data_IF_870388381716
#
_entry.id   IF_870388381716
#
_cell.length_a   1.000
_cell.length_b   1.000
_cell.length_c   1.000
_cell.angle_alpha   90.00
_cell.angle_beta   90.00
_cell.angle_gamma   90.00
#
_symmetry.space_group_name_H-M   'P 1'
#
loop_
_entity.id
_entity.type
_entity.pdbx_description
1 polymer ?
#
# COMPACT_ATOMS: atom_id res chain seq x y z
N UNK A 1 14.50 -3.85 -1.57
CA UNK A 1 13.47 -3.11 -0.82
C UNK A 1 11.84 -4.24 -1.19
N UNK A 2 11.99 -4.36 -2.94
CA UNK A 2 11.12 -5.62 -2.92
C UNK A 2 10.86 -6.63 -2.15
N UNK A 3 11.64 -7.59 -1.51
CA UNK A 3 11.48 -8.35 -0.62
C UNK A 3 10.95 -8.64 0.85
N UNK A 4 10.98 -6.73 0.72
CA UNK A 4 9.88 -6.37 1.82
C UNK A 4 8.89 -6.23 1.70
N UNK A 5 8.15 -5.66 0.10
CA UNK A 5 7.06 -5.64 0.04
C UNK A 5 6.47 -6.74 -0.16
N UNK A 6 7.50 -7.79 -0.62
CA UNK A 6 6.57 -9.24 -0.94
C UNK A 6 5.94 -9.32 0.61
N UNK A 7 6.69 -9.43 1.43
CA UNK A 7 6.10 -9.70 2.74
C UNK A 7 5.01 -9.07 3.08
N UNK A 8 4.70 -8.02 2.96
CA UNK A 8 3.84 -6.70 3.27
C UNK A 8 2.56 -7.25 2.37
N UNK A 9 2.59 -7.28 0.93
CA UNK A 9 1.47 -7.99 0.22
C UNK A 9 1.28 -9.59 0.52
N UNK A 10 1.88 -10.63 1.22
CA UNK A 10 1.79 -11.52 1.69
C UNK A 10 0.72 -11.36 2.68
N UNK A 11 1.32 -10.48 4.01
CA UNK A 11 0.61 -10.27 5.22
C UNK A 11 -0.77 -9.59 5.09
N UNK A 12 -0.75 -8.90 4.12
CA UNK A 12 -1.96 -7.85 3.83
C UNK A 12 -2.71 -8.84 3.02
N UNK A 13 -2.57 -9.62 2.22
CA UNK A 13 -3.47 -10.36 1.79
C UNK A 13 -3.78 -11.89 2.99
N UNK A 14 -3.05 -12.25 3.47
CA UNK A 14 -3.24 -13.21 4.60
C UNK A 14 -4.56 -12.62 5.56
N UNK A 15 -4.23 -11.47 6.54
CA UNK A 15 -5.50 -10.58 7.17
C UNK A 15 -6.45 -10.05 6.91
N UNK A 16 -6.49 -10.18 5.21
CA UNK A 16 -7.63 -9.25 4.76
C UNK A 16 -8.65 -10.03 3.62
N UNK A 17 -8.03 -11.46 3.23
CA UNK A 17 -8.87 -12.01 2.90
C UNK A 17 -9.29 -11.77 1.63
N UNK A 18 -10.73 -11.58 1.43
CA UNK A 18 -11.86 -11.22 0.18
C UNK A 18 -11.48 -9.47 0.67
N UNK A 19 -11.16 -8.89 1.44
CA UNK A 19 -10.79 -7.14 1.89
C UNK A 19 -9.77 -6.92 1.45
N UNK A 20 -8.37 -7.34 0.77
CA UNK A 20 -7.33 -7.30 0.07
C UNK A 20 -8.07 -6.79 -1.25
N UNK A 21 -9.09 -7.04 -2.12
CA UNK A 21 -9.24 -6.15 -3.44
C UNK A 21 -9.22 -4.59 -3.18
N UNK A 22 -9.83 -3.99 -2.27
CA UNK A 22 -9.83 -2.83 -1.67
C UNK A 22 -8.32 -1.98 -1.34
N UNK A 23 -7.22 -3.15 -1.18
CA UNK A 23 -5.86 -1.85 -0.93
C UNK A 23 -4.64 -2.91 -2.13
N UNK A 24 -5.33 -3.67 -3.06
CA UNK A 24 -4.47 -4.14 -3.72
C UNK A 24 -4.02 -3.06 -5.32
N UNK A 25 -4.95 -2.25 -5.77
CA UNK A 25 -4.48 -1.22 -6.16
C UNK A 25 -3.34 0.05 -6.02
N UNK A 26 -3.02 0.28 -4.40
CA UNK A 26 -2.30 1.03 -3.61
C UNK A 26 -0.92 0.11 -3.53
N UNK A 27 -0.84 -1.07 -3.33
CA UNK A 27 -0.21 -2.31 -3.22
C UNK A 27 1.01 -2.33 -4.54
N UNK A 28 0.37 -2.41 -5.84
CA UNK A 28 0.76 -2.42 -6.71
C UNK A 28 1.28 -0.95 -7.34
N UNK A 29 1.03 0.47 -7.11
CA UNK A 29 1.16 1.55 -7.00
C UNK A 29 2.53 1.42 -6.62
N UNK A 30 3.07 0.75 -5.20
CA UNK A 30 3.54 0.87 -4.52
C UNK A 30 5.01 0.49 -5.10
N UNK A 31 4.43 -1.08 -5.46
CA UNK A 31 5.45 -1.93 -6.36
C UNK A 31 6.05 -1.12 -7.40
N UNK A 32 5.54 -0.03 -8.09
CA UNK A 32 5.97 0.13 -9.44
C UNK A 32 6.34 1.73 -8.97
N UNK A 33 6.54 1.74 -7.95
CA UNK A 33 7.21 3.07 -7.85
C UNK A 33 8.82 2.62 -7.51
N UNK A 34 8.86 1.67 -6.52
CA UNK A 34 9.73 0.57 -6.07
C UNK A 34 10.29 0.22 -7.01
N UNK A 35 10.12 -0.06 -7.73
CA UNK A 35 10.96 -0.69 -8.94
C UNK A 35 11.46 0.38 -10.23
N UNK A 36 10.55 1.58 -10.21
CA UNK A 36 11.13 2.73 -10.49
C UNK A 36 12.29 3.24 -9.74
N UNK A 37 12.44 3.07 -8.20
CA UNK A 37 13.26 3.85 -7.91
C UNK A 37 15.15 2.68 -7.56
N UNK A 38 14.65 1.78 -7.77
CA UNK A 38 15.73 0.73 -7.70
C UNK A 38 15.33 -0.61 -8.68
N UNK A 39 15.52 -0.25 -10.04
CA UNK A 39 15.46 -1.16 -11.15
C UNK A 39 16.13 -2.41 -11.30
N UNK A 40 15.45 -3.11 -11.38
CA UNK A 40 16.39 -4.69 -11.81
C UNK A 40 17.23 -4.31 -13.10
N UNK A 41 18.70 -4.99 -12.72
CA UNK A 41 19.94 -4.98 -13.44
C UNK A 41 20.35 -3.71 -13.39
N UNK A 42 20.65 -3.65 -15.42
CA UNK A 42 20.93 -2.26 -15.52
C UNK A 42 19.85 -1.31 -15.67
N UNK A 43 19.12 -1.33 -15.08
CA UNK A 43 18.29 -0.26 -15.67
C UNK A 43 18.23 1.16 -15.55
N UNK A 44 17.95 2.54 -16.17
CA UNK A 44 18.57 3.66 -15.62
C UNK A 44 17.50 3.87 -14.86
N UNK A 45 18.19 4.26 -13.78
CA UNK A 45 17.98 5.16 -12.41
C UNK A 45 17.36 6.42 -12.95
N UNK A 46 15.62 7.05 -12.56
CA UNK A 46 15.41 7.96 -12.66
C UNK A 46 16.42 9.22 -12.30
N UNK A 47 15.98 10.90 -12.72
CA UNK A 47 16.93 11.79 -12.41
C UNK A 47 16.73 12.09 -10.75
N UNK A 48 17.33 12.57 -10.12
CA UNK A 48 17.43 12.95 -8.26
C UNK A 48 15.64 13.84 -9.26
N UNK A 49 15.31 14.42 -9.03
CA UNK A 49 14.33 15.40 -9.04
C UNK A 49 13.12 14.21 -9.02
N UNK A 50 13.20 12.98 -10.51
CA UNK A 50 12.50 12.28 -10.20
C UNK A 50 12.36 11.12 -9.35
N UNK A 51 12.78 10.94 -8.69
CA UNK A 51 13.21 10.22 -7.62
C UNK A 51 12.69 10.59 -6.39
N UNK A 52 13.16 12.15 -6.06
CA UNK A 52 12.12 12.90 -5.04
C UNK A 52 10.63 12.95 -5.12
N UNK A 53 10.13 13.09 -6.24
CA UNK A 53 8.75 12.64 -6.57
C UNK A 53 8.18 11.53 -6.76
N UNK A 54 8.52 10.47 -6.66
CA UNK A 54 8.21 9.14 -6.97
C UNK A 54 8.68 8.74 -5.12
N UNK A 55 8.99 9.40 -4.39
CA UNK A 55 9.61 9.02 -3.04
C UNK A 55 8.34 9.48 -2.43
N UNK A 56 7.86 10.68 -2.47
CA UNK A 56 6.61 11.39 -2.37
C UNK A 56 5.52 11.14 -2.94
N UNK A 57 5.76 10.64 -3.58
CA UNK A 57 3.90 9.34 -4.42
C UNK A 57 3.80 8.26 -3.51
N UNK A 58 5.29 8.06 -3.53
CA UNK A 58 5.38 6.51 -2.50
C UNK A 58 4.94 6.68 -1.23
N UNK A 59 5.27 8.20 -0.30
CA UNK A 59 4.54 7.77 0.81
C UNK A 59 3.28 8.32 0.75
N UNK A 60 2.69 9.18 -0.04
CA UNK A 60 0.93 9.54 0.18
C UNK A 60 0.35 8.27 -0.55
N UNK A 61 0.72 7.01 -0.95
CA UNK A 61 0.09 5.82 -1.65
C UNK A 61 0.20 5.01 -0.41
N UNK A 62 0.96 5.18 0.34
CA UNK A 62 1.40 4.26 2.18
C UNK A 62 0.69 4.91 2.76
N UNK A 63 0.53 6.63 3.11
CA UNK A 63 -0.54 7.10 3.63
C UNK A 63 -1.88 6.68 3.24
N UNK A 64 -2.17 6.47 1.96
CA UNK A 64 -4.04 6.29 1.49
C UNK A 64 -4.42 4.89 2.17
N UNK A 65 -2.99 3.59 1.72
CA UNK A 65 -3.14 2.50 2.14
C UNK A 65 -3.90 2.18 3.50
N UNK A 66 -2.86 2.94 4.42
CA UNK A 66 -2.96 3.17 6.07
C UNK A 66 -4.57 3.52 6.35
N UNK A 67 -5.46 4.79 5.49
CA UNK A 67 -6.81 5.01 5.76
C UNK A 67 -6.98 4.09 5.38
N UNK A 68 -7.18 3.26 4.10
CA UNK A 68 -8.13 2.37 3.78
C UNK A 68 -8.39 1.15 4.48
N UNK A 69 -6.98 0.39 5.13
CA UNK A 69 -7.12 -0.60 6.08
C UNK A 69 -7.47 -0.32 7.46
N UNK A 70 -7.43 1.17 7.70
CA UNK A 70 -8.53 1.38 8.93
C UNK A 70 -10.00 1.52 8.75
N UNK A 71 -10.32 1.98 7.90
CA UNK A 71 -11.39 2.21 7.25
C UNK A 71 -12.25 0.48 7.08
N UNK A 72 -11.20 -0.11 6.67
CA UNK A 72 -11.76 -1.59 7.12
C UNK A 72 -11.75 -2.54 8.01
N UNK A 73 -10.97 -2.12 8.90
CA UNK A 73 -10.82 -2.73 10.46
C UNK A 73 -12.52 -2.09 10.94
N UNK A 74 -12.49 -0.53 10.76
CA UNK A 74 -13.71 -0.37 11.48
C UNK A 74 -15.27 -1.00 11.05
N UNK A 75 -15.38 -1.10 9.23
CA UNK A 75 -16.53 -1.82 9.14
C UNK A 75 -16.27 -3.26 9.66
N UNK A 76 -15.36 -3.88 10.01
CA UNK A 76 -15.08 -5.22 10.48
C UNK A 76 -15.72 -5.38 11.86
N UNK A 77 -15.52 -4.69 13.01
CA UNK A 77 -16.12 -4.20 13.84
C UNK A 77 -17.40 -4.64 14.43
N UNK A 78 -17.73 -5.72 14.99
CA UNK A 78 -19.09 -6.11 15.03
C UNK A 78 -19.41 -5.25 16.10
N UNK A 79 -20.26 -4.31 15.82
CA UNK A 79 -21.06 -3.43 16.50
C UNK A 79 -20.57 -2.55 17.74
N UNK A 80 -20.11 -1.23 17.90
CA UNK A 80 -20.22 -0.34 18.94
C UNK A 80 -21.69 0.01 18.50
N UNK A 81 -22.63 -0.26 19.44
CA UNK A 81 -23.68 0.74 19.89
C UNK A 81 -24.90 1.30 18.76
N UNK A 82 -25.83 0.90 18.02
CA UNK A 82 -27.13 1.04 17.92
C UNK A 82 -27.83 1.33 19.45
N UNK A 83 -27.54 2.28 20.13
CA UNK A 83 -28.36 2.92 20.97
C UNK A 83 -28.66 4.19 21.33
N UNK A 84 -29.69 4.56 21.28
CA UNK A 84 -29.99 6.45 21.23
C UNK A 84 -31.95 5.64 20.08
N UNK A 85 -32.77 5.77 21.26
CA UNK A 85 -34.08 5.77 21.33
C UNK A 85 -35.11 7.01 21.63
#
# INVERSE_FOLDING_TARGET
>A
MVALLDALEQQVGTELGSLKEGVQPLLDSVREGLVALDPPGDGMLPSPLEQEKLRAKLTATLEEAEDVLEALQLAVKPGSGRSGG
#
